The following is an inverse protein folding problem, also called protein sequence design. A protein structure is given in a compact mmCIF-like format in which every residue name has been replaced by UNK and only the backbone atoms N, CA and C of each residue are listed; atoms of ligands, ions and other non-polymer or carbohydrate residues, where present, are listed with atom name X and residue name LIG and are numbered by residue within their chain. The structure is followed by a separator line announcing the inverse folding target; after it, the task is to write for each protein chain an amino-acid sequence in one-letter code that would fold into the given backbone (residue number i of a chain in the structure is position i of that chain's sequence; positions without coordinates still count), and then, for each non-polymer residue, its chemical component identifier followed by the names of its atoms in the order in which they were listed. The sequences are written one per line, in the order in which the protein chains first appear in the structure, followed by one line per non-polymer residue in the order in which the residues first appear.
data_IF_245929498953
#
_entry.id   IF_245929498953
#
_cell.length_a   1.000
_cell.length_b   1.000
_cell.length_c   1.000
_cell.angle_alpha   90.00
_cell.angle_beta   90.00
_cell.angle_gamma   90.00
#
_symmetry.space_group_name_H-M   'P 1'
#
loop_
_entity.id
_entity.type
_entity.pdbx_description
1 polymer ?
#
# COMPACT_ATOMS: atom_id res chain seq x y z
N UNK A 1 -22.61 -38.20 4.68
CA UNK A 1 -21.39 -37.51 5.73
C UNK A 1 -20.26 -38.39 4.73
N UNK A 2 -19.80 -36.59 4.63
CA UNK A 2 -18.29 -36.79 4.19
C UNK A 2 -17.55 -36.25 5.16
N UNK A 3 -16.44 -37.18 6.05
CA UNK A 3 -16.19 -37.07 7.12
C UNK A 3 -14.75 -36.18 6.85
N UNK A 4 -14.90 -35.07 6.71
CA UNK A 4 -13.18 -34.44 6.82
C UNK A 4 -11.79 -34.64 7.49
N UNK A 5 -11.42 -35.36 7.53
CA UNK A 5 -9.80 -35.45 8.11
C UNK A 5 -9.72 -34.30 8.28
N UNK A 6 -9.40 -33.69 9.60
CA UNK A 6 -8.54 -32.44 9.59
C UNK A 6 -6.92 -33.32 9.31
N UNK A 7 -5.71 -33.26 8.32
CA UNK A 7 -4.78 -33.00 9.08
C UNK A 7 -4.23 -31.82 9.93
N UNK A 8 -3.82 -32.72 10.76
CA UNK A 8 -2.78 -31.78 12.09
C UNK A 8 -1.29 -31.98 11.39
N UNK A 9 -0.90 -30.93 10.57
CA UNK A 9 0.25 -31.07 9.84
C UNK A 9 1.24 -30.36 11.89
N UNK A 10 1.43 -31.05 12.50
CA UNK A 10 2.03 -30.70 13.14
C UNK A 10 3.61 -30.52 12.60
N UNK A 11 3.67 -29.23 12.59
CA UNK A 11 5.40 -28.96 12.10
C UNK A 11 5.96 -28.78 13.49
N UNK A 12 7.10 -29.93 13.11
CA UNK A 12 8.31 -29.97 14.41
C UNK A 12 8.93 -29.23 14.37
N UNK A 13 8.82 -28.43 15.11
CA UNK A 13 9.60 -27.33 15.73
C UNK A 13 11.03 -27.90 15.80
N UNK A 14 12.31 -28.03 14.92
CA UNK A 14 13.54 -28.71 15.18
C UNK A 14 13.80 -27.93 16.97
N UNK A 15 14.03 -28.29 17.72
CA UNK A 15 14.26 -27.75 19.06
C UNK A 15 15.76 -27.39 18.91
N UNK A 16 15.98 -25.85 18.44
CA UNK A 16 17.16 -25.14 17.74
C UNK A 16 17.40 -24.97 19.59
N UNK A 17 18.55 -25.89 20.22
CA UNK A 17 18.96 -25.09 21.74
C UNK A 17 18.51 -23.53 22.13
N UNK A 18 17.83 -23.45 22.69
CA UNK A 18 17.59 -22.56 24.00
C UNK A 18 18.22 -20.81 24.12
N UNK A 19 18.50 -20.27 22.82
CA UNK A 19 19.33 -18.79 22.81
C UNK A 19 18.66 -18.00 22.52
N UNK A 20 17.65 -18.15 21.31
CA UNK A 20 17.06 -17.11 20.22
C UNK A 20 15.70 -17.19 20.15
N UNK A 21 15.03 -17.17 21.62
CA UNK A 21 13.46 -16.99 21.41
C UNK A 21 12.75 -15.97 22.03
N UNK A 22 11.42 -15.73 21.82
CA UNK A 22 10.62 -14.95 22.22
C UNK A 22 9.91 -15.87 23.57
N UNK A 23 9.32 -15.28 24.20
CA UNK A 23 8.73 -16.44 24.75
C UNK A 23 7.59 -14.79 25.13
N UNK A 24 6.05 -14.98 24.72
CA UNK A 24 5.04 -14.72 24.86
C UNK A 24 3.99 -14.98 26.31
N UNK A 25 4.15 -14.20 26.93
CA UNK A 25 3.16 -14.65 28.59
C UNK A 25 2.22 -13.66 28.48
N UNK A 26 0.79 -14.11 27.81
CA UNK A 26 -0.64 -13.63 28.25
C UNK A 26 -1.41 -13.44 29.03
N UNK A 27 -1.94 -12.83 29.27
CA UNK A 27 -2.73 -12.91 30.71
C UNK A 27 -4.24 -11.85 30.13
N UNK A 28 -5.46 -12.13 30.91
CA UNK A 28 -7.02 -11.60 30.40
C UNK A 28 -6.77 -10.68 31.85
N UNK A 29 -7.10 -9.60 31.46
CA UNK A 29 -7.16 -8.89 32.79
C UNK A 29 -8.48 -8.65 33.42
N UNK A 30 -8.72 -8.32 34.55
CA UNK A 30 -10.08 -8.64 35.56
C UNK A 30 -11.12 -7.50 34.53
N UNK A 31 -12.66 -8.32 33.93
CA UNK A 31 -13.11 -7.65 33.71
C UNK A 31 -13.28 -7.85 32.20
N UNK A 32 -12.21 -7.74 31.64
CA UNK A 32 -12.31 -8.50 30.37
C UNK A 32 -13.18 -9.73 30.29
N UNK A 33 -14.21 -9.87 28.68
CA UNK A 33 -15.00 -10.73 28.61
C UNK A 33 -14.20 -12.09 27.33
N UNK A 34 -13.82 -12.78 28.05
CA UNK A 34 -13.05 -14.39 27.38
C UNK A 34 -13.56 -15.06 28.31
N UNK A 35 -14.61 -16.00 27.31
CA UNK A 35 -15.08 -17.25 27.52
C UNK A 35 -13.75 -18.58 28.01
N UNK A 36 -13.70 -18.99 28.85
CA UNK A 36 -12.51 -20.57 28.90
C UNK A 36 -12.56 -21.08 27.33
N UNK A 37 -11.38 -21.21 26.75
CA UNK A 37 -11.05 -22.01 25.65
C UNK A 37 -10.84 -20.80 24.28
N UNK A 38 -11.18 -19.48 24.95
CA UNK A 38 -11.25 -18.75 23.65
C UNK A 38 -9.64 -18.57 22.61
N UNK A 39 -9.54 -18.88 21.44
CA UNK A 39 -8.42 -19.14 20.72
C UNK A 39 -7.60 -17.86 20.86
N UNK A 40 -6.76 -17.45 20.69
CA UNK A 40 -5.47 -16.54 20.93
C UNK A 40 -4.55 -16.99 19.03
N UNK A 41 -4.84 -16.09 18.44
CA UNK A 41 -3.95 -16.52 17.23
C UNK A 41 -2.64 -15.58 17.40
N UNK A 42 -1.65 -15.86 16.58
CA UNK A 42 -0.21 -16.03 16.24
C UNK A 42 -0.62 -15.83 14.91
N UNK A 43 -0.31 -14.19 14.34
CA UNK A 43 -0.01 -13.96 12.67
C UNK A 43 0.65 -13.21 12.44
N UNK A 44 1.34 -13.53 11.27
CA UNK A 44 2.80 -13.17 10.26
C UNK A 44 2.08 -12.48 9.20
N UNK A 45 1.77 -10.94 8.75
CA UNK A 45 1.53 -10.38 7.72
C UNK A 45 -0.46 -10.75 7.71
N UNK A 46 -0.69 -11.57 6.83
CA UNK A 46 -1.83 -12.22 6.79
C UNK A 46 -2.37 -13.77 6.71
N UNK A 47 -1.38 -13.96 7.60
CA UNK A 47 -1.17 -15.91 7.90
C UNK A 47 -1.23 -15.82 9.21
N UNK A 48 -2.08 -16.66 9.81
CA UNK A 48 -1.93 -17.41 11.20
C UNK A 48 -1.16 -18.76 11.25
N UNK A 49 0.01 -18.46 11.57
CA UNK A 49 1.01 -19.42 11.81
C UNK A 49 1.26 -20.32 13.09
N UNK A 50 0.59 -19.81 14.16
CA UNK A 50 0.06 -20.67 15.51
C UNK A 50 -1.67 -20.10 15.98
N UNK A 51 -2.17 -21.08 16.86
CA UNK A 51 -2.62 -20.35 17.87
C UNK A 51 -2.91 -21.30 19.42
N UNK A 52 -3.18 -20.88 20.12
CA UNK A 52 -3.18 -21.52 21.45
C UNK A 52 -4.19 -20.97 22.47
N UNK A 53 -5.51 -21.72 23.23
CA UNK A 53 -6.75 -21.69 23.97
C UNK A 53 -6.51 -21.05 25.28
N UNK A 54 -6.67 -19.80 25.86
CA UNK A 54 -6.77 -19.33 26.92
C UNK A 54 -7.20 -20.47 27.78
N UNK A 55 -6.17 -20.30 28.96
CA UNK A 55 -6.92 -21.41 30.60
C UNK A 55 -6.50 -20.46 31.56
N UNK A 56 -7.80 -20.61 32.11
CA UNK A 56 -7.28 -20.00 33.45
C UNK A 56 -6.86 -18.43 33.44
N UNK A 57 -7.19 -18.03 32.41
CA UNK A 57 -6.97 -16.48 31.91
C UNK A 57 -5.78 -16.29 31.52
N UNK A 58 -4.91 -17.36 31.29
CA UNK A 58 -3.98 -17.22 30.60
C UNK A 58 -3.40 -17.77 29.27
N UNK A 59 -2.46 -17.48 28.47
CA UNK A 59 -2.25 -18.11 27.18
C UNK A 59 -0.47 -18.10 27.33
N UNK A 60 -0.01 -18.68 26.24
CA UNK A 60 1.71 -18.24 26.24
C UNK A 60 2.00 -18.87 24.11
N UNK A 61 2.83 -17.75 23.77
CA UNK A 61 3.36 -18.38 22.81
C UNK A 61 5.06 -18.42 22.59
N UNK A 62 5.75 -19.20 21.98
CA UNK A 62 7.16 -19.48 21.78
C UNK A 62 7.38 -19.04 20.33
N UNK A 63 8.29 -17.85 20.14
CA UNK A 63 8.43 -17.75 18.61
C UNK A 63 9.90 -17.71 18.17
N UNK A 64 10.86 -17.51 17.43
CA UNK A 64 12.16 -17.21 17.27
C UNK A 64 11.88 -15.86 17.13
N UNK A 65 13.27 -15.16 17.95
CA UNK A 65 13.76 -14.15 17.96
C UNK A 65 14.06 -13.33 16.96
N UNK A 66 13.18 -12.25 16.52
CA UNK A 66 13.72 -11.47 14.94
C UNK A 66 13.40 -9.81 15.26
N UNK A 67 14.12 -8.93 15.41
CA UNK A 67 13.57 -7.39 15.90
C UNK A 67 13.15 -6.89 14.59
N UNK A 68 13.55 -8.10 13.14
CA UNK A 68 13.18 -7.29 11.83
C UNK A 68 11.79 -7.46 11.50
N UNK A 69 10.97 -8.63 12.35
CA UNK A 69 9.54 -8.66 12.20
C UNK A 69 8.89 -8.47 13.15
N UNK A 70 7.11 -8.03 12.57
CA UNK A 70 6.47 -7.71 13.60
C UNK A 70 5.50 -8.86 13.69
N UNK A 71 4.64 -9.40 14.57
CA UNK A 71 4.14 -10.37 14.50
C UNK A 71 2.47 -9.79 15.26
N UNK A 72 1.31 -10.33 15.04
CA UNK A 72 0.06 -9.47 16.15
C UNK A 72 -0.58 -11.60 16.75
N UNK A 73 -1.13 -10.31 17.99
CA UNK A 73 -1.98 -11.56 18.78
C UNK A 73 -3.37 -11.04 18.65
N UNK A 74 -4.01 -12.02 18.37
CA UNK A 74 -5.49 -11.88 18.15
C UNK A 74 -6.53 -12.74 18.51
N UNK A 75 -7.22 -12.43 19.45
CA UNK A 75 -8.63 -13.33 20.06
C UNK A 75 -9.42 -13.31 18.97
N UNK A 76 -10.68 -14.32 18.98
CA UNK A 76 -11.56 -14.57 18.05
C UNK A 76 -11.74 -14.40 16.51
N UNK A 77 -10.50 -14.31 16.08
CA UNK A 77 -10.18 -14.06 14.30
C UNK A 77 -10.79 -14.61 13.68
N UNK A 78 -11.91 -16.08 14.07
CA UNK A 78 -12.52 -16.81 12.66
C UNK A 78 -14.15 -16.46 12.85
N UNK A 79 -14.68 -15.99 14.11
CA UNK A 79 -15.92 -15.82 14.04
C UNK A 79 -16.46 -14.97 13.80
N UNK A 80 -15.97 -13.24 13.67
CA UNK A 80 -16.23 -12.17 13.41
C UNK A 80 -16.50 -11.71 11.63
N UNK A 81 -17.10 -10.80 11.59
CA UNK A 81 -17.26 -10.31 10.02
C UNK A 81 -16.15 -9.03 10.43
N UNK A 82 -15.42 -8.83 8.68
CA UNK A 82 -14.08 -7.72 8.92
C UNK A 82 -14.68 -6.93 9.64
N UNK A 83 -15.57 -5.72 10.07
CA UNK A 83 -16.24 -4.83 10.79
C UNK A 83 -16.28 -4.99 12.06
N UNK A 84 -16.04 -6.12 12.58
CA UNK A 84 -15.89 -6.70 14.31
C UNK A 84 -14.43 -6.12 14.28
N UNK A 85 -14.07 -5.17 15.65
CA UNK A 85 -12.80 -5.25 15.72
C UNK A 85 -12.62 -6.56 16.45
N UNK A 86 -11.41 -7.78 16.31
CA UNK A 86 -11.04 -8.43 17.43
C UNK A 86 -9.62 -7.83 18.21
N UNK A 87 -9.48 -7.78 19.46
CA UNK A 87 -8.51 -7.54 20.12
C UNK A 87 -7.01 -7.86 19.74
N UNK A 88 -6.55 -6.81 19.47
CA UNK A 88 -5.35 -7.15 18.22
C UNK A 88 -4.04 -6.35 18.90
N UNK A 89 -3.30 -7.05 19.00
CA UNK A 89 -2.25 -6.76 19.81
C UNK A 89 -0.87 -7.06 18.82
N UNK A 90 0.25 -6.36 18.52
CA UNK A 90 1.33 -5.89 17.82
C UNK A 90 2.28 -6.25 18.52
N UNK A 91 3.42 -6.60 18.06
CA UNK A 91 4.65 -6.78 19.05
C UNK A 91 5.70 -7.68 18.26
N UNK A 92 7.19 -6.71 18.85
CA UNK A 92 8.14 -7.45 17.52
C UNK A 92 8.94 -8.33 18.57
N UNK A 93 9.13 -9.32 18.06
CA UNK A 93 10.17 -10.54 18.66
C UNK A 93 11.27 -10.24 18.93
N UNK A 94 11.69 -9.91 20.36
CA UNK A 94 13.42 -9.65 20.58
C UNK A 94 13.22 -10.75 21.78
N UNK A 95 14.60 -11.31 22.11
CA UNK A 95 15.21 -11.85 23.06
C UNK A 95 14.81 -11.54 24.07
N UNK A 96 13.80 -13.14 24.55
CA UNK A 96 13.42 -13.24 26.46
C UNK A 96 12.39 -13.09 26.32
N UNK A 97 11.44 -12.73 27.49
CA UNK A 97 9.79 -12.86 27.18
C UNK A 97 9.41 -11.44 27.24
N UNK A 98 8.16 -11.33 27.02
CA UNK A 98 7.58 -10.12 26.83
C UNK A 98 6.08 -10.74 27.43
N UNK A 99 5.78 -9.96 28.62
CA UNK A 99 3.93 -9.99 29.54
C UNK A 99 3.15 -8.98 28.60
N UNK A 100 1.90 -9.89 28.50
CA UNK A 100 1.05 -9.17 27.39
C UNK A 100 -0.44 -9.51 28.10
N UNK A 101 -0.71 -8.15 28.20
CA UNK A 101 -2.38 -8.46 28.97
C UNK A 101 -3.37 -7.36 27.89
N UNK A 102 -3.96 -8.62 27.68
CA UNK A 102 -5.69 -7.96 27.18
C UNK A 102 -6.13 -7.57 28.46
N UNK A 103 -7.18 -6.35 27.74
CA UNK A 103 -7.67 -5.43 28.59
C UNK A 103 -9.29 -5.82 28.55
N UNK A 104 -9.78 -5.05 28.94
CA UNK A 104 -11.83 -4.73 29.06
C UNK A 104 -11.95 -4.67 27.52
N UNK A 105 -11.47 -3.44 26.68
CA UNK A 105 -11.83 -2.82 26.19
C UNK A 105 -11.01 -3.39 24.71
N UNK A 106 -11.20 -3.91 23.22
CA UNK A 106 -10.59 -4.48 22.59
C UNK A 106 -9.25 -3.65 21.98
N UNK A 107 -9.12 -2.35 22.47
CA UNK A 107 -8.11 -1.81 22.48
C UNK A 107 -6.90 -2.04 23.12
N UNK A 108 -7.34 -2.13 24.37
CA UNK A 108 -6.55 -2.27 25.73
C UNK A 108 -5.47 -3.67 25.62
N UNK A 109 -4.28 -3.54 24.89
CA UNK A 109 -3.54 -4.16 24.80
C UNK A 109 -2.07 -3.52 25.67
N UNK A 110 -1.56 -4.42 26.77
CA UNK A 110 -0.67 -3.74 27.84
C UNK A 110 0.62 -5.01 26.92
N UNK A 111 1.80 -4.18 26.89
CA UNK A 111 3.01 -5.40 26.25
C UNK A 111 4.43 -4.92 27.20
N UNK A 112 4.66 -5.49 28.04
CA UNK A 112 6.12 -5.77 29.01
C UNK A 112 7.38 -5.75 29.11
N UNK A 113 8.03 -5.95 29.34
CA UNK A 113 9.42 -6.34 29.45
C UNK A 113 10.09 -6.74 28.08
N UNK A 114 9.43 -5.68 27.19
CA UNK A 114 10.83 -5.20 26.02
C UNK A 114 10.94 -3.60 26.01
N UNK A 115 11.76 -3.04 25.91
CA UNK A 115 12.67 -1.68 25.56
C UNK A 115 12.12 -1.78 24.13
N UNK A 116 12.42 -2.32 23.23
CA UNK A 116 12.00 -2.01 21.35
C UNK A 116 10.76 -1.87 21.48
N UNK A 117 9.87 -3.03 22.06
CA UNK A 117 8.37 -2.90 22.21
C UNK A 117 7.80 -1.53 22.82
N UNK A 118 8.99 -1.10 23.94
CA UNK A 118 8.28 0.44 24.36
C UNK A 118 8.43 1.74 23.34
N UNK A 119 9.37 1.28 22.84
CA UNK A 119 10.24 2.16 21.82
C UNK A 119 9.33 2.53 20.64
N UNK A 120 9.05 1.11 20.11
CA UNK A 120 7.83 1.64 18.75
C UNK A 120 6.19 2.01 18.91
N UNK A 121 6.12 1.71 20.46
CA UNK A 121 4.85 1.83 20.57
C UNK A 121 4.56 3.64 20.91
N UNK A 122 6.02 3.74 21.64
CA UNK A 122 5.81 5.16 21.84
C UNK A 122 6.35 6.43 20.31
N UNK A 123 6.56 5.79 19.35
CA UNK A 123 6.84 6.17 18.06
C UNK A 123 5.56 6.28 17.94
N UNK A 124 5.16 5.17 17.64
CA UNK A 124 3.42 5.12 16.89
C UNK A 124 2.71 5.99 17.41
N UNK A 125 2.56 6.31 19.12
CA UNK A 125 1.82 7.07 19.58
C UNK A 125 2.26 8.32 19.12
N UNK A 126 3.33 9.04 19.17
CA UNK A 126 3.72 10.27 18.48
C UNK A 126 3.02 10.48 17.03
N UNK A 127 3.12 9.64 16.44
CA UNK A 127 2.68 9.48 14.97
C UNK A 127 1.35 9.35 15.10
N UNK A 128 0.93 8.87 15.66
CA UNK A 128 -1.00 8.70 15.41
C UNK A 128 -1.05 10.52 16.57
N UNK A 129 -0.64 11.11 17.32
CA UNK A 129 -0.89 12.11 17.71
C UNK A 129 -0.91 13.34 17.11
N UNK A 130 -0.30 13.34 15.96
CA UNK A 130 0.04 14.24 14.95
C UNK A 130 -1.21 13.95 14.28
N UNK A 131 -1.77 12.87 13.60
CA UNK A 131 -3.11 12.53 12.64
C UNK A 131 -4.15 13.28 13.67
N UNK A 132 -4.10 12.83 14.67
CA UNK A 132 -5.27 13.08 15.92
C UNK A 132 -5.31 14.40 15.81
N UNK A 133 -4.42 15.39 16.20
CA UNK A 133 -4.24 17.04 16.15
C UNK A 133 -4.64 17.06 14.50
N UNK A 134 -4.28 16.89 13.37
CA UNK A 134 -4.39 17.44 12.36
C UNK A 134 -5.90 17.15 12.25
N UNK A 135 -6.46 15.94 12.40
CA UNK A 135 -8.00 15.51 12.10
C UNK A 135 -9.19 16.57 12.66
N UNK A 136 -8.42 16.86 14.41
CA UNK A 136 -9.21 17.95 15.02
C UNK A 136 -9.41 19.50 14.45
N UNK A 137 -8.13 19.81 13.97
CA UNK A 137 -7.51 21.04 13.36
C UNK A 137 -8.18 21.18 11.78
N UNK A 138 -8.50 20.29 11.14
CA UNK A 138 -9.12 19.99 9.54
C UNK A 138 -10.46 20.59 10.04
N UNK A 139 -10.74 19.78 10.69
CA UNK A 139 -12.55 19.49 10.98
C UNK A 139 -13.28 20.65 11.33
N UNK A 140 -12.21 21.66 11.50
CA UNK A 140 -12.84 22.83 11.94
C UNK A 140 -12.38 24.03 11.25
N UNK A 141 -11.78 23.61 10.10
CA UNK A 141 -11.61 24.24 8.83
C UNK A 141 -13.38 24.60 8.44
N UNK A 142 -13.59 25.75 7.56
CA UNK A 142 -14.69 25.83 6.83
C UNK A 142 -14.40 25.26 5.46
N UNK A 143 -16.07 25.02 4.72
CA UNK A 143 -15.78 24.17 3.53
C UNK A 143 -15.01 24.38 2.35
N UNK A 144 -14.66 25.74 2.33
CA UNK A 144 -13.83 26.35 1.31
C UNK A 144 -12.51 26.54 1.95
N UNK A 145 -11.83 25.90 2.96
CA UNK A 145 -10.82 26.76 3.44
C UNK A 145 -9.52 25.86 2.33
N UNK A 146 -9.73 25.47 1.48
CA UNK A 146 -8.53 24.53 1.12
C UNK A 146 -6.75 24.85 1.30
N UNK A 147 -6.84 25.78 1.30
CA UNK A 147 -5.52 26.39 1.00
C UNK A 147 -4.47 26.22 2.96
N UNK A 148 -5.47 26.37 3.62
CA UNK A 148 -5.34 26.76 4.87
C UNK A 148 -5.02 24.67 5.64
N UNK A 149 -6.17 24.09 4.82
CA UNK A 149 -6.23 22.62 5.10
C UNK A 149 -5.11 21.89 4.23
N UNK A 150 -4.41 22.41 3.17
CA UNK A 150 -3.22 21.64 2.59
C UNK A 150 -2.02 21.93 2.89
N UNK A 151 -1.79 23.38 3.86
CA UNK A 151 -0.88 24.46 4.53
C UNK A 151 -0.90 23.20 6.35
N UNK A 152 -1.79 22.76 6.65
CA UNK A 152 -2.24 22.10 7.87
C UNK A 152 -1.83 20.86 7.96
N UNK A 153 -1.74 20.22 6.61
CA UNK A 153 -1.34 18.39 6.00
C UNK A 153 0.30 18.48 5.69
N UNK A 154 0.44 19.67 5.30
CA UNK A 154 2.26 20.11 5.13
C UNK A 154 3.28 19.92 6.30
N UNK A 155 2.35 20.88 7.03
CA UNK A 155 3.14 20.77 8.45
C UNK A 155 3.13 19.50 9.26
N UNK A 156 1.86 18.87 9.60
CA UNK A 156 1.67 17.37 9.34
C UNK A 156 2.71 16.58 9.17
N UNK A 157 3.06 16.45 7.91
CA UNK A 157 3.37 15.59 7.49
C UNK A 157 5.22 15.98 7.31
N UNK A 158 4.85 17.37 7.51
CA UNK A 158 6.75 17.90 7.83
C UNK A 158 7.54 16.75 9.08
N UNK A 159 6.60 17.22 10.50
CA UNK A 159 6.62 16.66 11.69
C UNK A 159 6.67 15.06 11.88
N UNK A 160 5.53 14.32 11.17
CA UNK A 160 6.08 12.93 10.72
C UNK A 160 7.36 12.25 10.12
N UNK A 161 7.23 13.66 9.13
CA UNK A 161 9.13 12.87 8.78
C UNK A 161 9.75 13.16 9.27
N UNK A 162 10.08 14.09 10.59
CA UNK A 162 11.32 14.35 10.85
C UNK A 162 11.36 13.19 12.48
N UNK A 163 10.51 12.94 12.85
CA UNK A 163 10.16 11.77 13.57
C UNK A 163 9.98 10.37 13.22
N UNK A 164 9.82 10.03 11.82
CA UNK A 164 10.07 8.77 11.14
C UNK A 164 11.42 8.82 10.84
N UNK A 165 12.39 10.18 10.32
CA UNK A 165 14.09 9.80 10.23
C UNK A 165 14.65 9.59 11.23
N UNK A 166 13.99 10.36 12.46
CA UNK A 166 14.76 10.05 14.16
C UNK A 166 14.86 8.57 14.04
N UNK A 167 13.54 7.77 13.95
CA UNK A 167 13.27 6.81 14.10
C UNK A 167 13.93 5.49 13.07
N UNK A 168 14.48 5.63 12.42
CA UNK A 168 15.39 5.02 11.32
C UNK A 168 16.81 5.20 11.51
N UNK A 169 17.10 6.66 12.20
CA UNK A 169 18.29 6.32 12.53
C UNK A 169 18.80 5.67 13.53
N UNK A 170 17.94 6.03 14.53
CA UNK A 170 17.93 5.22 15.74
C UNK A 170 17.87 3.71 16.14
N UNK A 171 17.42 3.11 14.66
CA UNK A 171 17.14 1.92 14.72
C UNK A 171 17.17 1.02 13.18
N UNK A 172 18.15 1.33 13.01
CA UNK A 172 18.56 0.53 11.51
C UNK A 172 18.77 -0.42 10.86
N UNK A 173 18.26 -1.09 12.10
CA UNK A 173 18.23 -2.87 11.68
C UNK A 173 17.29 -3.24 12.52
N UNK A 174 15.83 -2.93 12.58
CA UNK A 174 15.02 -3.65 13.31
C UNK A 174 13.74 -2.96 12.19
N UNK A 175 12.45 -3.48 13.34
CA UNK A 175 11.72 -3.30 12.84
C UNK A 175 10.93 -1.72 12.80
N UNK A 176 11.16 -1.02 13.79
CA UNK A 176 11.31 0.38 13.74
C UNK A 176 11.35 1.20 12.55
N UNK A 177 12.26 1.20 11.86
CA UNK A 177 13.09 1.91 10.35
C UNK A 177 12.77 1.11 9.83
N UNK A 178 11.62 0.51 9.82
CA UNK A 178 10.53 -0.50 8.42
C UNK A 178 9.25 0.64 9.30
N UNK A 179 9.04 0.60 10.17
CA UNK A 179 7.73 1.28 9.91
C UNK A 179 8.18 3.02 9.97
N UNK A 180 8.58 3.68 10.53
CA UNK A 180 9.49 4.82 10.43
C UNK A 180 8.97 5.17 8.92
N UNK A 181 10.12 4.07 8.01
CA UNK A 181 10.42 4.06 6.50
C UNK A 181 8.82 4.50 5.67
N UNK A 182 7.98 3.42 6.20
CA UNK A 182 6.90 3.31 5.38
C UNK A 182 5.56 4.45 6.02
N UNK A 183 6.00 5.18 6.69
CA UNK A 183 5.12 6.63 7.12
C UNK A 183 5.81 7.19 5.83
N UNK A 184 6.63 7.64 5.48
CA UNK A 184 7.41 8.81 4.49
C UNK A 184 8.18 8.68 3.38
N UNK A 185 8.15 7.22 2.71
CA UNK A 185 8.71 6.22 1.71
C UNK A 185 8.39 7.04 0.37
N UNK A 186 7.05 7.43 0.34
CA UNK A 186 6.60 8.57 -0.86
C UNK A 186 7.13 9.34 -1.03
N UNK A 187 7.19 10.51 0.18
CA UNK A 187 7.39 11.82 0.08
C UNK A 187 9.02 12.29 0.39
N UNK A 188 9.91 10.86 0.50
CA UNK A 188 11.63 11.18 -0.17
C UNK A 188 11.58 10.95 -1.69
N UNK A 189 12.47 12.14 -2.00
CA UNK A 189 13.55 11.64 -3.25
C UNK A 189 13.70 10.48 -3.17
N UNK A 190 14.36 10.25 -4.53
CA UNK A 190 15.28 8.93 -4.51
C UNK A 190 16.54 8.70 -3.93
N UNK A 191 17.58 9.94 -3.89
CA UNK A 191 18.61 10.33 -3.06
C UNK A 191 18.34 10.44 -1.72
N UNK A 192 16.73 10.68 -0.87
CA UNK A 192 16.90 10.19 0.72
C UNK A 192 17.00 8.87 0.44
N UNK A 193 16.09 8.49 -0.12
CA UNK A 193 15.71 6.42 -0.06
C UNK A 193 17.20 6.10 0.16
N UNK A 194 17.60 6.66 -1.15
CA UNK A 194 19.28 5.92 -1.17
C UNK A 194 20.24 5.94 -0.32
N UNK A 195 20.25 7.32 0.43
CA UNK A 195 21.23 7.45 1.72
C UNK A 195 20.53 6.52 2.76
N UNK A 196 18.99 6.53 3.10
CA UNK A 196 19.08 5.79 3.76
C UNK A 196 18.93 3.99 4.16
N UNK A 197 18.83 3.97 2.55
CA UNK A 197 19.38 2.16 2.46
C UNK A 197 20.79 2.04 2.69
N UNK A 198 21.22 2.89 2.12
CA UNK A 198 22.99 2.83 2.61
C UNK A 198 23.59 3.05 3.46
N UNK A 199 22.29 2.75 4.94
CA UNK A 199 22.79 2.97 6.22
C UNK A 199 22.08 1.58 7.00
N UNK A 200 20.97 1.22 6.06
CA UNK A 200 20.23 0.21 7.11
C UNK A 200 20.12 -0.90 5.86
N UNK A 201 20.86 -2.25 5.90
CA UNK A 201 20.74 -3.62 4.88
C UNK A 201 19.49 -3.89 4.98
N UNK A 202 19.19 -4.13 6.28
CA UNK A 202 17.63 -4.24 6.62
C UNK A 202 16.62 -3.92 5.44
N UNK A 203 16.72 -2.03 5.91
CA UNK A 203 15.45 -1.98 4.58
C UNK A 203 16.15 -2.00 3.21
N UNK A 204 17.40 -2.52 2.84
CA UNK A 204 17.75 -2.71 1.31
C UNK A 204 17.17 -4.10 1.31
N UNK A 205 17.56 -4.65 1.53
CA UNK A 205 17.07 -6.16 1.53
C UNK A 205 15.38 -5.90 1.66
N UNK A 206 14.45 -5.02 1.94
CA UNK A 206 13.32 -5.54 2.18
C UNK A 206 12.40 -5.22 0.26
N UNK A 207 11.42 -5.92 0.13
CA UNK A 207 11.63 -6.17 -1.85
C UNK A 207 10.26 -5.30 -1.77
N UNK A 208 9.35 -4.66 -0.85
CA UNK A 208 8.54 -3.79 -0.74
C UNK A 208 9.60 -2.45 -0.91
N UNK A 209 10.69 -2.38 -0.04
CA UNK A 209 11.39 -0.79 -0.34
C UNK A 209 12.06 -0.92 -1.63
N UNK A 210 12.43 -2.44 -1.93
CA UNK A 210 12.93 -2.20 -3.22
C UNK A 210 12.63 -2.18 -4.25
N UNK A 211 11.36 -2.45 -4.28
CA UNK A 211 10.15 -2.00 -5.47
C UNK A 211 9.50 -0.57 -5.10
N UNK A 212 9.46 0.36 -4.45
CA UNK A 212 9.40 1.73 -4.40
C UNK A 212 10.38 2.48 -5.12
N UNK A 213 11.57 2.20 -4.82
CA UNK A 213 12.68 2.84 -5.45
C UNK A 213 12.60 2.20 -6.90
N UNK A 214 12.86 1.54 -7.37
CA UNK A 214 12.47 0.73 -8.59
C UNK A 214 11.47 1.79 -9.20
N UNK A 215 9.97 1.36 -8.42
CA UNK A 215 9.18 2.56 -9.18
C UNK A 215 9.80 4.05 -9.37
N UNK A 216 9.84 4.97 -8.32
CA UNK A 216 10.86 5.95 -8.37
C UNK A 216 11.84 6.38 -9.55
N UNK A 217 12.51 5.27 -9.90
CA UNK A 217 13.45 5.28 -10.71
C UNK A 217 13.12 5.85 -12.30
N UNK A 218 12.03 4.74 -12.79
CA UNK A 218 11.73 4.41 -13.35
C UNK A 218 10.62 5.73 -13.63
N UNK A 219 9.67 6.25 -12.99
CA UNK A 219 8.74 7.28 -12.87
C UNK A 219 10.16 8.68 -13.43
N UNK A 220 11.27 8.54 -12.91
CA UNK A 220 12.75 9.62 -13.42
C UNK A 220 12.71 9.24 -14.77
N UNK A 221 13.11 8.22 -15.29
CA UNK A 221 13.15 7.79 -16.93
C UNK A 221 12.07 8.05 -17.55
N UNK A 222 10.96 8.24 -17.08
CA UNK A 222 9.36 8.09 -17.60
C UNK A 222 9.10 9.91 -17.82
N UNK A 223 9.60 10.92 -16.92
CA UNK A 223 9.39 11.86 -16.24
C UNK A 223 8.92 12.69 -17.92
N UNK A 224 8.29 14.19 -17.48
CA UNK A 224 8.14 14.81 -19.08
C UNK A 224 9.21 15.36 -19.65
N UNK A 225 8.75 15.32 -20.49
CA UNK A 225 10.01 15.40 -21.48
C UNK A 225 10.81 14.30 -22.18
N UNK A 226 10.52 13.23 -21.83
CA UNK A 226 11.10 11.89 -22.45
C UNK A 226 10.59 10.66 -22.94
N UNK A 227 11.06 10.08 -24.16
CA UNK A 227 10.50 9.63 -24.55
C UNK A 227 9.30 8.26 -24.15
N UNK A 228 8.94 8.10 -24.73
CA UNK A 228 7.98 6.64 -24.50
C UNK A 228 8.59 5.34 -24.27
N UNK A 229 8.00 4.30 -23.21
CA UNK A 229 8.73 3.00 -23.32
C UNK A 229 7.55 2.35 -23.85
N UNK A 230 8.02 1.63 -24.97
CA UNK A 230 6.90 0.53 -25.61
C UNK A 230 6.49 -0.50 -24.70
N UNK A 231 5.52 -1.09 -24.58
CA UNK A 231 5.19 -2.27 -23.88
C UNK A 231 3.86 -3.18 -24.78
N UNK A 232 3.92 -4.29 -24.78
CA UNK A 232 2.77 -5.72 -25.53
C UNK A 232 1.62 -5.62 -24.79
N UNK A 233 0.56 -5.60 -25.23
CA UNK A 233 -0.40 -6.45 -24.20
C UNK A 233 -1.75 -7.13 -25.50
N UNK A 234 -3.04 -6.72 -25.20
CA UNK A 234 -4.10 -7.65 -26.01
C UNK A 234 -5.05 -6.25 -25.85
N UNK A 235 -5.95 -6.44 -27.21
CA UNK A 235 -7.08 -5.90 -27.75
C UNK A 235 -8.08 -6.53 -27.23
N UNK A 236 -9.03 -5.77 -26.66
CA UNK A 236 -10.21 -6.43 -26.28
C UNK A 236 -11.01 -7.86 -26.83
N UNK A 237 -10.25 -7.90 -28.09
CA UNK A 237 -11.06 -9.26 -29.04
C UNK A 237 -9.53 -9.90 -28.65
N UNK A 238 -8.56 -9.58 -28.31
CA UNK A 238 -7.19 -10.85 -27.79
C UNK A 238 -6.26 -10.63 -28.85
N UNK A 239 -6.16 -9.38 -30.12
CA UNK A 239 -5.80 -9.57 -30.60
C UNK A 239 -3.98 -8.95 -30.05
N UNK A 240 -2.58 -9.31 -30.20
CA UNK A 240 -1.70 -8.82 -29.57
C UNK A 240 -1.68 -7.22 -30.32
N UNK A 241 -1.14 -6.47 -29.59
CA UNK A 241 -0.98 -4.76 -29.45
C UNK A 241 -0.03 -4.52 -28.85
N UNK A 242 0.24 -3.27 -29.14
CA UNK A 242 1.94 -2.43 -28.57
C UNK A 242 1.23 -1.20 -28.33
N UNK A 243 1.99 -0.67 -27.27
CA UNK A 243 1.89 0.85 -26.72
C UNK A 243 2.30 1.99 -28.49
N UNK A 244 3.49 1.65 -28.79
CA UNK A 244 4.05 1.86 -29.84
C UNK A 244 2.94 2.06 -30.93
N UNK A 245 2.20 0.92 -31.20
CA UNK A 245 0.68 1.05 -32.41
C UNK A 245 0.09 2.44 -32.08
N UNK A 246 -0.16 2.93 -30.90
CA UNK A 246 -0.74 4.22 -30.81
C UNK A 246 0.37 5.55 -30.60
N UNK A 247 1.38 5.27 -29.97
CA UNK A 247 1.87 6.52 -29.45
C UNK A 247 3.35 6.51 -30.43
N UNK A 248 3.88 8.19 -30.81
CA UNK A 248 4.47 8.37 -31.66
C UNK A 248 4.29 8.21 -32.96
N UNK A 249 2.59 8.37 -33.44
CA UNK A 249 2.48 8.25 -34.67
C UNK A 249 1.57 9.41 -35.41
N UNK A 250 2.04 11.20 -35.19
CA UNK A 250 1.70 11.92 -35.05
C UNK A 250 0.50 12.43 -34.62
N UNK A 251 -0.27 11.81 -33.54
CA UNK A 251 -1.41 12.08 -32.77
C UNK A 251 -1.06 12.54 -31.17
N UNK A 252 -1.60 13.52 -30.41
CA UNK A 252 -1.69 13.55 -28.97
C UNK A 252 -2.48 12.30 -28.77
N UNK A 253 -2.08 11.28 -27.78
CA UNK A 253 -2.54 10.45 -26.97
C UNK A 253 -2.53 10.38 -25.22
N UNK A 254 -3.85 10.71 -25.07
CA UNK A 254 -4.09 10.47 -23.35
C UNK A 254 -4.19 8.85 -23.16
N UNK A 255 -3.21 8.68 -22.40
CA UNK A 255 -3.15 7.27 -21.61
C UNK A 255 -3.52 7.49 -20.52
N UNK A 256 -4.47 6.69 -20.13
CA UNK A 256 -5.10 6.43 -18.51
C UNK A 256 -4.66 4.62 -18.33
N UNK A 257 -3.95 4.80 -17.29
CA UNK A 257 -3.91 3.16 -16.66
C UNK A 257 -4.48 2.93 -15.47
N UNK A 258 -5.35 1.99 -15.73
CA UNK A 258 -6.69 1.61 -14.90
C UNK A 258 -7.06 0.23 -14.57
N UNK A 259 -7.96 -0.08 -13.86
CA UNK A 259 -8.72 -1.66 -13.43
C UNK A 259 -9.68 -1.66 -12.81
N UNK A 260 -10.50 -2.67 -12.74
CA UNK A 260 -11.90 -2.91 -12.81
C UNK A 260 -12.50 -2.59 -11.61
N UNK A 261 -11.60 -2.98 -10.41
CA UNK A 261 -11.64 -2.98 -9.36
C UNK A 261 -11.43 -1.49 -8.85
N UNK A 262 -10.92 -0.45 -9.56
CA UNK A 262 -10.11 0.64 -9.16
C UNK A 262 -11.60 1.97 -8.83
N UNK A 263 -12.06 2.11 -7.96
CA UNK A 263 -13.06 3.15 -7.66
C UNK A 263 -12.31 4.56 -7.77
N UNK A 264 -11.62 5.18 -7.93
CA UNK A 264 -11.20 6.58 -8.19
C UNK A 264 -11.25 6.57 -9.87
N UNK A 265 -10.37 5.49 -10.38
CA UNK A 265 -10.31 5.38 -11.57
C UNK A 265 -11.89 5.41 -12.38
N UNK A 266 -12.73 4.92 -11.33
CA UNK A 266 -14.28 5.22 -12.20
C UNK A 266 -14.65 6.36 -12.09
N UNK A 267 -13.96 7.23 -10.77
CA UNK A 267 -14.28 8.90 -11.01
C UNK A 267 -13.92 9.76 -11.97
N UNK A 268 -12.85 9.03 -12.68
CA UNK A 268 -12.53 9.42 -13.83
C UNK A 268 -12.77 9.39 -14.92
N UNK A 269 -13.62 8.16 -15.47
CA UNK A 269 -14.12 7.76 -16.61
C UNK A 269 -15.14 9.16 -16.96
N UNK A 270 -15.59 9.98 -16.46
CA UNK A 270 -16.81 11.04 -16.91
C UNK A 270 -15.88 12.01 -17.45
N UNK A 271 -14.45 12.17 -16.93
CA UNK A 271 -13.80 13.26 -17.57
C UNK A 271 -13.27 13.07 -18.59
N UNK A 272 -12.60 11.65 -19.18
CA UNK A 272 -11.81 11.03 -19.35
C UNK A 272 -13.01 11.28 -20.94
N UNK A 273 -14.55 10.75 -20.73
CA UNK A 273 -15.20 10.64 -22.04
C UNK A 273 -15.91 11.72 -22.30
N UNK A 274 -15.83 13.09 -21.56
CA UNK A 274 -15.80 14.35 -21.83
C UNK A 274 -14.87 15.30 -23.05
N UNK A 275 -13.22 14.66 -23.00
CA UNK A 275 -12.31 14.77 -23.68
C UNK A 275 -12.43 14.14 -24.73
N UNK A 276 -12.54 12.78 -24.50
CA UNK A 276 -12.65 12.08 -25.89
C UNK A 276 -13.54 12.37 -26.49
N UNK A 277 -14.70 12.37 -26.43
CA UNK A 277 -16.42 13.14 -27.07
C UNK A 277 -15.57 14.51 -27.81
N UNK A 278 -15.27 15.32 -27.67
CA UNK A 278 -14.77 17.11 -27.49
C UNK A 278 -13.67 17.20 -28.65
N UNK A 279 -12.89 16.00 -28.59
CA UNK A 279 -11.53 16.15 -29.14
C UNK A 279 -11.27 14.50 -29.63
N UNK A 280 -11.48 13.73 -29.74
CA UNK A 280 -11.03 12.10 -30.37
C UNK A 280 -11.22 12.90 -32.26
N UNK A 281 -9.89 12.45 -32.81
CA UNK A 281 -10.05 12.90 -34.04
C UNK A 281 -8.61 12.53 -35.02
N UNK A 282 -8.12 13.49 -36.07
CA UNK A 282 -7.00 13.15 -36.38
C UNK A 282 -6.24 13.18 -35.83
N UNK A 283 -5.78 14.46 -34.72
CA UNK A 283 -5.28 15.03 -33.88
C UNK A 283 -4.76 14.45 -33.01
N UNK A 284 -5.54 13.88 -32.38
CA UNK A 284 -6.18 13.15 -30.73
C UNK A 284 -6.51 12.08 -30.61
N UNK A 285 -6.00 11.25 -29.88
CA UNK A 285 -6.73 9.77 -29.12
C UNK A 285 -6.35 9.58 -27.41
N UNK A 286 -7.46 8.81 -27.31
CA UNK A 286 -7.50 8.51 -25.74
C UNK A 286 -7.07 7.09 -25.59
N UNK A 287 -6.57 6.38 -25.28
CA UNK A 287 -6.23 5.19 -24.97
C UNK A 287 -6.33 4.45 -23.48
N UNK A 288 -6.90 3.09 -23.66
CA UNK A 288 -6.84 3.04 -21.75
C UNK A 288 -6.46 2.09 -22.09
N UNK A 289 -5.30 1.27 -20.98
CA UNK A 289 -4.16 0.52 -20.50
C UNK A 289 -4.62 0.14 -18.84
N UNK A 290 -5.52 -1.31 -19.06
CA UNK A 290 -6.01 -2.06 -18.32
C UNK A 290 -4.77 -3.02 -17.30
N UNK A 291 -4.63 -2.63 -16.21
CA UNK A 291 -3.74 -3.17 -15.86
C UNK A 291 -4.35 -3.72 -13.78
N UNK A 292 -3.27 -4.64 -13.32
CA UNK A 292 -3.53 -4.93 -11.83
C UNK A 292 -5.05 -6.36 -11.69
N UNK A 293 -5.65 -6.60 -13.06
CA UNK A 293 -6.66 -7.13 -12.71
C UNK A 293 -6.55 -8.58 -13.42
N UNK A 294 -5.27 -9.08 -13.41
CA UNK A 294 -5.22 -10.53 -13.09
C UNK A 294 -5.49 -11.04 -14.55
N UNK A 295 -6.17 -12.46 -14.11
CA UNK A 295 -7.18 -12.72 -14.97
C UNK A 295 -8.44 -12.54 -15.74
N UNK A 296 -9.18 -11.64 -14.91
CA UNK A 296 -10.15 -11.18 -14.93
C UNK A 296 -10.34 -10.47 -16.10
N UNK A 297 -10.38 -10.59 -17.19
CA UNK A 297 -10.29 -9.71 -18.60
C UNK A 297 -12.02 -9.75 -18.80
N UNK A 298 -12.94 -10.85 -18.00
CA UNK A 298 -14.38 -10.07 -18.68
C UNK A 298 -14.47 -9.28 -17.49
N UNK A 299 -14.59 -8.76 -16.51
CA UNK A 299 -14.90 -7.73 -15.88
C UNK A 299 -14.05 -6.73 -16.56
N UNK A 300 -13.01 -6.87 -17.35
CA UNK A 300 -11.96 -5.28 -17.67
C UNK A 300 -13.19 -5.57 -19.06
N UNK A 301 -13.28 -6.56 -19.92
CA UNK A 301 -13.85 -6.26 -21.36
C UNK A 301 -15.37 -5.33 -21.14
N UNK A 302 -15.95 -6.27 -19.64
CA UNK A 302 -17.06 -5.66 -19.82
C UNK A 302 -17.93 -4.24 -19.40
N UNK A 303 -16.56 -3.70 -18.30
CA UNK A 303 -16.66 -2.09 -18.27
C UNK A 303 -15.94 -1.43 -19.23
N UNK A 304 -15.09 -2.20 -19.85
CA UNK A 304 -14.88 -1.22 -21.35
C UNK A 304 -15.71 -1.08 -22.50
N UNK A 305 -16.23 -2.00 -22.88
CA UNK A 305 -17.30 -2.14 -23.49
C UNK A 305 -18.40 -1.23 -23.18
N UNK A 306 -18.96 -0.92 -21.90
CA UNK A 306 -20.17 0.13 -22.00
C UNK A 306 -19.57 1.34 -21.57
N UNK A 307 -18.06 1.65 -20.82
CA UNK A 307 -17.98 2.61 -20.61
C UNK A 307 -17.03 3.37 -21.45
N UNK A 308 -16.38 2.90 -22.12
CA UNK A 308 -14.95 3.37 -22.89
C UNK A 308 -15.22 2.93 -24.30
N UNK A 309 -15.71 4.30 -25.20
CA UNK A 309 -15.66 3.97 -25.97
C UNK A 309 -14.18 4.01 -26.89
N UNK A 310 -13.15 4.20 -26.21
CA UNK A 310 -12.34 4.32 -26.86
C UNK A 310 -11.01 3.04 -27.12
N UNK A 311 -9.76 3.01 -27.40
CA UNK A 311 -8.74 2.00 -27.81
C UNK A 311 -8.08 1.55 -26.08
N UNK A 312 -8.44 0.38 -26.02
CA UNK A 312 -7.92 -0.69 -24.74
C UNK A 312 -6.87 -1.61 -25.02
N UNK A 313 -5.60 -1.48 -23.84
CA UNK A 313 -4.82 -2.54 -23.93
C UNK A 313 -4.88 -3.57 -22.64
N UNK A 314 -5.23 -4.37 -23.01
CA UNK A 314 -5.13 -5.36 -21.53
C UNK A 314 -3.81 -6.06 -21.31
N UNK A 315 -2.80 -5.78 -20.35
CA UNK A 315 -2.20 -6.44 -19.60
C UNK A 315 -2.11 -7.27 -19.30
N UNK A 316 -3.16 -8.23 -18.29
CA UNK A 316 -3.65 -9.10 -17.89
C UNK A 316 -2.55 -8.98 -16.03
N UNK A 317 -2.14 -10.29 -16.20
CA UNK A 317 -0.49 -10.31 -14.92
C UNK A 317 1.02 -9.57 -15.72
N UNK A 318 0.88 -8.70 -16.81
CA UNK A 318 2.22 -8.50 -16.41
C UNK A 318 2.12 -7.28 -15.98
N UNK A 319 3.22 -7.02 -15.18
CA UNK A 319 4.02 -6.01 -14.71
C UNK A 319 4.59 -4.76 -15.16
N UNK A 320 4.92 -5.07 -16.15
CA UNK A 320 5.91 -4.87 -17.34
C UNK A 320 5.72 -3.21 -17.61
N UNK A 321 4.69 -2.97 -17.96
CA UNK A 321 3.37 -1.47 -18.05
C UNK A 321 3.88 -0.69 -16.84
N UNK A 322 3.28 -1.00 -15.62
CA UNK A 322 3.25 -0.49 -14.48
C UNK A 322 4.58 -0.43 -14.05
N UNK A 323 5.42 -1.45 -13.90
CA UNK A 323 7.18 -0.95 -13.79
C UNK A 323 7.65 0.05 -14.32
N UNK A 324 7.92 -0.29 -15.69
CA UNK A 324 8.45 0.60 -16.35
C UNK A 324 7.96 2.21 -16.24
N UNK A 325 6.80 2.69 -16.36
CA UNK A 325 6.54 3.43 -16.14
C UNK A 325 6.50 4.49 -14.31
N UNK A 326 7.14 3.63 -13.88
CA UNK A 326 7.14 3.67 -12.01
C UNK A 326 5.33 3.93 -11.33
N UNK A 327 4.37 3.24 -11.74
CA UNK A 327 3.16 3.12 -11.57
C UNK A 327 3.01 2.30 -10.00
N UNK A 328 2.90 3.22 -8.45
CA UNK A 328 2.72 3.18 -7.81
C UNK A 328 1.21 2.96 -7.38
N UNK A 329 0.43 3.45 -8.35
CA UNK A 329 -0.74 3.44 -7.57
C UNK A 329 -1.55 4.14 -9.21
N UNK A 330 -2.90 3.79 -8.99
CA UNK A 330 -4.20 4.02 -10.40
C UNK A 330 -4.85 4.98 -9.68
N UNK A 331 -5.85 5.70 -10.44
CA UNK A 331 -5.22 6.21 -11.65
C UNK A 331 -4.31 6.81 -12.06
N UNK A 332 -3.13 6.70 -12.79
CA UNK A 332 -2.39 7.17 -13.46
C UNK A 332 -2.38 7.70 -15.22
N UNK A 333 -2.63 8.95 -15.46
CA UNK A 333 -3.01 9.32 -16.99
C UNK A 333 -1.62 10.18 -17.26
N UNK A 334 -1.45 10.06 -18.43
CA UNK A 334 -0.62 9.97 -18.88
C UNK A 334 -0.65 10.98 -20.33
N UNK A 335 -0.19 12.05 -20.67
CA UNK A 335 -0.49 12.33 -22.55
C UNK A 335 0.41 12.55 -23.02
N UNK A 336 1.42 11.86 -24.29
CA UNK A 336 2.34 11.42 -25.18
C UNK A 336 1.95 12.37 -26.21
N UNK A 337 2.78 12.97 -26.15
CA UNK A 337 3.24 14.08 -27.72
C UNK A 337 2.93 13.55 -28.96
N UNK A 338 2.97 13.95 -30.05
CA UNK A 338 2.89 13.23 -31.82
C UNK A 338 3.91 12.47 -31.88
N UNK A 339 5.49 13.04 -31.59
CA UNK A 339 6.54 12.03 -31.52
C UNK A 339 6.33 11.00 -30.21
N UNK A 340 5.79 11.03 -29.86
CA UNK A 340 6.20 9.70 -28.19
C UNK A 340 6.49 10.27 -27.15
N UNK A 341 7.33 11.85 -27.44
CA UNK A 341 7.82 12.44 -25.90
C UNK A 341 6.30 12.42 -24.91
N UNK A 342 6.63 11.97 -23.69
CA UNK A 342 6.43 12.65 -22.50
C UNK A 342 5.21 13.82 -22.42
N UNK A 343 4.22 14.30 -22.59
CA UNK A 343 4.53 15.79 -22.16
C UNK A 343 4.08 15.85 -20.89
N UNK A 344 3.00 15.61 -20.60
CA UNK A 344 2.65 15.42 -18.91
C UNK A 344 1.93 14.10 -18.42
N UNK A 345 2.33 14.31 -16.89
CA UNK A 345 1.32 12.92 -16.62
C UNK A 345 1.18 13.12 -14.95
N UNK A 346 0.53 12.40 -14.33
CA UNK A 346 -0.25 12.21 -13.18
C UNK A 346 -0.91 13.12 -12.71
N UNK A 347 -1.00 13.46 -11.35
CA UNK A 347 -2.33 14.77 -10.81
C UNK A 347 -2.79 15.96 -12.08
N UNK A 348 -1.79 16.68 -12.49
CA UNK A 348 -1.92 17.78 -13.27
C UNK A 348 -2.66 17.07 -14.46
N UNK A 349 -3.15 15.96 -14.55
CA UNK A 349 -4.03 15.63 -15.81
C UNK A 349 -5.57 14.72 -14.83
N UNK A 350 -6.05 15.17 -13.97
CA UNK A 350 -7.38 14.66 -13.57
C UNK A 350 -8.17 16.16 -13.72
N UNK A 351 -9.79 15.55 -13.48
CA UNK A 351 -10.87 16.27 -13.30
C UNK A 351 -11.04 17.41 -14.70
N UNK A 352 -10.99 18.72 -14.22
CA UNK A 352 -10.98 19.65 -15.37
C UNK A 352 -9.79 19.99 -16.27
N UNK A 353 -8.46 19.92 -15.36
CA UNK A 353 -6.97 20.35 -15.43
C UNK A 353 -6.88 18.93 -16.88
N UNK A 354 -7.52 17.98 -16.74
CA UNK A 354 -7.37 17.42 -18.31
C UNK A 354 -7.71 18.00 -19.25
N UNK A 355 -8.86 18.17 -19.07
CA UNK A 355 -9.61 18.88 -20.30
C UNK A 355 -8.67 19.95 -20.91
N UNK A 356 -8.41 21.18 -19.81
CA UNK A 356 -7.92 22.27 -20.07
C UNK A 356 -6.71 22.14 -20.91
N UNK A 357 -5.22 20.87 -20.54
CA UNK A 357 -4.62 20.60 -20.97
C UNK A 357 -4.76 20.69 -22.47
N UNK A 358 -5.48 19.21 -22.47
CA UNK A 358 -5.92 18.61 -24.00
C UNK A 358 -6.73 19.77 -25.11
N UNK A 359 -7.18 20.77 -24.73
CA UNK A 359 -7.26 21.89 -24.68
C UNK A 359 -6.23 22.75 -25.54
N UNK A 360 -5.64 23.06 -24.44
CA UNK A 360 -4.00 23.63 -25.13
C UNK A 360 -3.42 23.67 -25.99
N UNK A 361 -3.02 21.89 -25.62
CA UNK A 361 -2.19 21.80 -26.91
C UNK A 361 -2.66 21.11 -28.23
N UNK A 362 -3.93 21.50 -28.54
CA UNK A 362 -4.88 21.60 -29.33
C UNK A 362 -4.56 22.61 -30.04
N UNK A 363 -4.41 23.77 -29.49
CA UNK A 363 -5.19 25.21 -29.94
C UNK A 363 -6.45 25.48 -30.05
N UNK A 364 -7.45 25.18 -28.67
CA UNK A 364 -8.99 24.86 -29.08
C UNK A 364 -9.27 25.41 -27.40
#
# INVERSE_FOLDING_TARGET
MKKLFFSLVILAIVASCGQDATTVKGKIADGASFPENTLIYLIDGRDVVDSTAVSNGTFSFKVPADPQKQYFLCADYRDRSPRDRSWICPFIPEKGTLNLTFGPEQEDCVLEGSTLNKTYKDFNEKVNGLFDEYREKASALADDAEEEAEKLYEETMGKVKDLSLDAIKNNPDNFIARAGLMNVIYDLSLDELKDILGKSKFLADDESVSRIVSGKEAEIATAEGKPFVDFSGKTPEGADVKLSDFVGKGKWVLTDFWASWCGPCMGEIPNIKKVFETFEGKDFMVLGVAVWDGDNTDSVKRMAEKEMKWHQIFVGEDKTPTDSYGILGIPTIILFAPDGTIYKRGEGLRGESMYKTVAEVLGK
#
